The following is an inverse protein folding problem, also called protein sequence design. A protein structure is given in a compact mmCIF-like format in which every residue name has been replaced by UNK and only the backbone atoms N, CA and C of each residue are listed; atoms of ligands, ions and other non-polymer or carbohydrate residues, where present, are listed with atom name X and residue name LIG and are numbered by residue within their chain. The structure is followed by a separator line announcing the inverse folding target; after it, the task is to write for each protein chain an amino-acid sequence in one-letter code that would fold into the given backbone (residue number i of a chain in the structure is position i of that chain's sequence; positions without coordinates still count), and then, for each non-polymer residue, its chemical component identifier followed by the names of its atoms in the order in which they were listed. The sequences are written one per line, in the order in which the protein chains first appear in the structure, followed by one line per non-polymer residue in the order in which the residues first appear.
data_IF_516425511993
#
_entry.id   IF_516425511993
#
_cell.length_a   1.000
_cell.length_b   1.000
_cell.length_c   1.000
_cell.angle_alpha   90.00
_cell.angle_beta   90.00
_cell.angle_gamma   90.00
#
_symmetry.space_group_name_H-M   'P 1'
#
loop_
_entity.id
_entity.type
_entity.pdbx_description
1 polymer ?
#
# COMPACT_ATOMS: atom_id res chain seq x y z
N UNK A 1 -5.88 0.63 -0.47
CA UNK A 1 -4.86 1.05 -1.10
C UNK A 1 -4.90 0.04 -2.41
N UNK A 2 -5.45 0.79 -3.62
CA UNK A 2 -5.40 -0.03 -4.83
C UNK A 2 -4.06 0.59 -5.56
N UNK A 3 -3.51 -0.93 -6.41
CA UNK A 3 -2.06 -1.22 -6.99
C UNK A 3 -2.51 -0.33 -8.16
N UNK A 4 -1.67 0.31 -9.41
CA UNK A 4 -1.55 0.80 -10.59
C UNK A 4 -0.57 0.74 -11.04
N UNK A 5 1.01 0.31 -10.75
CA UNK A 5 2.11 0.20 -11.33
C UNK A 5 2.47 -0.59 -10.64
N UNK A 6 3.48 -1.66 -11.09
CA UNK A 6 4.17 -2.71 -10.49
C UNK A 6 5.59 -2.52 -11.22
N UNK A 7 6.39 -2.44 -9.57
CA UNK A 7 8.17 -2.48 -10.42
C UNK A 7 8.10 -4.01 -9.38
N UNK A 8 9.73 -4.13 -8.73
CA UNK A 8 10.51 -5.14 -8.34
C UNK A 8 10.23 -7.06 -8.38
N UNK A 9 9.64 -7.77 -7.73
CA UNK A 9 9.71 -8.57 -8.00
C UNK A 9 8.46 -9.47 -8.56
N UNK A 10 7.85 -8.04 -8.93
CA UNK A 10 6.44 -7.99 -9.24
C UNK A 10 6.09 -7.77 -11.02
N UNK A 11 7.37 -7.58 -11.13
CA UNK A 11 7.88 -7.47 -12.94
C UNK A 11 8.84 -7.26 -13.44
N UNK A 12 9.05 -7.96 -14.44
CA UNK A 12 10.34 -7.92 -15.66
C UNK A 12 10.77 -5.93 -15.70
N UNK A 13 11.16 -4.95 -14.82
CA UNK A 13 11.15 -3.85 -15.28
C UNK A 13 12.52 -3.24 -14.43
N UNK A 14 12.84 -2.36 -14.81
CA UNK A 14 14.11 -1.59 -14.13
C UNK A 14 13.29 -1.07 -12.65
N UNK A 15 12.12 -0.93 -12.44
CA UNK A 15 11.32 -0.19 -11.26
C UNK A 15 12.05 -1.10 -10.31
N UNK A 16 12.68 -0.26 -8.87
CA UNK A 16 13.16 -1.18 -7.45
C UNK A 16 12.09 -1.31 -6.89
N UNK A 17 10.98 -0.30 -6.61
CA UNK A 17 9.93 -0.20 -5.81
C UNK A 17 8.61 -1.35 -6.21
N UNK A 18 8.02 -2.28 -5.33
CA UNK A 18 7.30 -2.89 -5.91
C UNK A 18 5.92 -2.54 -5.90
N UNK A 19 5.29 -1.76 -5.67
CA UNK A 19 4.28 -1.23 -5.54
C UNK A 19 4.18 0.26 -5.62
N UNK A 20 3.13 0.77 -6.55
CA UNK A 20 2.67 2.20 -6.69
C UNK A 20 0.98 2.20 -6.60
N UNK A 21 0.70 2.91 -5.66
CA UNK A 21 -0.58 2.82 -5.28
C UNK A 21 -1.15 4.04 -5.10
N UNK A 22 -2.92 3.70 -5.10
CA UNK A 22 -3.62 4.93 -5.41
C UNK A 22 -4.38 5.07 -3.67
N UNK A 23 -5.14 5.73 -3.04
CA UNK A 23 -5.41 5.90 -2.33
C UNK A 23 -6.97 6.82 -1.83
N UNK A 24 -8.24 6.63 -2.62
CA UNK A 24 -9.22 7.68 -2.96
C UNK A 24 -9.68 8.07 -1.40
N UNK A 25 -9.42 9.44 -0.45
CA UNK A 25 -9.61 9.51 0.60
C UNK A 25 -10.36 10.03 0.72
N UNK A 26 -10.87 11.52 -0.18
CA UNK A 26 -12.02 12.06 -0.07
C UNK A 26 -13.71 11.48 -1.03
N UNK A 27 -13.41 10.13 -1.28
CA UNK A 27 -14.87 9.36 -1.54
C UNK A 27 -15.88 9.92 -0.55
N UNK A 28 -17.23 9.62 -1.19
CA UNK A 28 -18.32 9.79 -0.03
C UNK A 28 -18.60 8.76 0.15
N UNK A 29 -18.57 7.73 -0.78
CA UNK A 29 -18.58 6.09 -0.51
C UNK A 29 -17.36 5.22 -0.68
N UNK A 30 -17.36 4.36 0.32
CA UNK A 30 -16.49 3.02 -0.55
C UNK A 30 -16.89 3.23 -2.26
N UNK A 31 -18.45 2.58 -2.94
CA UNK A 31 -18.53 2.71 -4.22
C UNK A 31 -17.46 3.79 -4.88
N UNK A 32 -17.88 4.97 -4.36
CA UNK A 32 -17.42 5.99 -5.02
C UNK A 32 -15.98 5.76 -5.10
N UNK A 33 -15.34 5.84 -4.06
CA UNK A 33 -14.06 5.19 -3.58
C UNK A 33 -13.01 4.14 -4.96
N UNK A 34 -14.01 3.21 -5.09
CA UNK A 34 -13.29 2.31 -6.49
C UNK A 34 -14.34 2.93 -7.73
N UNK A 35 -15.01 3.67 -7.76
CA UNK A 35 -14.88 4.76 -9.14
C UNK A 35 -13.92 5.03 -9.70
N UNK A 36 -13.53 6.19 -8.78
CA UNK A 36 -12.64 6.71 -8.57
C UNK A 36 -11.29 6.26 -9.04
N UNK A 37 -10.93 4.76 -8.31
CA UNK A 37 -9.27 4.15 -8.41
C UNK A 37 -9.75 3.49 -10.02
N UNK A 38 -11.19 3.43 -10.41
CA UNK A 38 -10.98 2.82 -11.83
C UNK A 38 -10.81 3.81 -13.17
N UNK A 39 -11.65 5.20 -12.92
CA UNK A 39 -11.00 6.39 -13.78
C UNK A 39 -9.75 6.64 -13.98
N UNK A 40 -8.94 6.36 -12.46
CA UNK A 40 -7.50 6.50 -12.66
C UNK A 40 -6.78 5.99 -13.29
N UNK A 41 -7.46 4.72 -13.11
CA UNK A 41 -6.94 3.05 -14.09
C UNK A 41 -6.57 3.24 -15.43
N UNK A 42 -7.97 3.77 -15.74
CA UNK A 42 -8.04 3.41 -16.98
C UNK A 42 -7.28 5.06 -17.55
N UNK A 43 -7.60 6.07 -17.11
CA UNK A 43 -6.70 7.24 -17.61
C UNK A 43 -5.39 6.56 -17.80
N UNK A 44 -4.57 6.15 -16.51
CA UNK A 44 -2.87 5.70 -16.60
C UNK A 44 -2.98 4.71 -17.97
N UNK A 45 -3.98 3.86 -18.10
CA UNK A 45 -3.98 3.23 -19.58
C UNK A 45 -3.58 3.91 -20.50
N UNK A 46 -4.55 4.65 -20.97
CA UNK A 46 -4.41 5.78 -22.21
C UNK A 46 -3.15 6.04 -21.86
N UNK A 47 -2.39 6.88 -20.88
CA UNK A 47 -1.10 7.21 -20.81
C UNK A 47 -0.10 6.76 -21.19
N UNK A 48 -0.22 5.86 -20.23
CA UNK A 48 0.77 4.72 -21.11
C UNK A 48 0.78 3.90 -22.35
N UNK A 49 -0.49 4.09 -23.24
CA UNK A 49 -0.24 3.78 -24.33
C UNK A 49 0.23 4.98 -25.44
N UNK A 50 -0.46 6.51 -24.99
CA UNK A 50 0.02 7.30 -25.65
C UNK A 50 1.85 7.45 -25.61
N UNK A 51 2.80 7.29 -24.47
CA UNK A 51 3.68 7.34 -24.60
C UNK A 51 4.38 6.06 -24.74
N UNK A 52 3.61 5.28 -25.16
CA UNK A 52 4.78 4.05 -26.08
C UNK A 52 5.00 3.11 -25.33
N UNK A 53 4.48 2.48 -23.60
CA UNK A 53 4.53 1.70 -22.67
C UNK A 53 3.30 0.66 -23.26
N UNK A 54 4.01 -0.83 -22.61
CA UNK A 54 3.45 -1.88 -22.70
C UNK A 54 1.72 -1.52 -21.52
N UNK A 55 0.79 -2.03 -22.18
CA UNK A 55 -0.55 -1.78 -20.67
C UNK A 55 -1.12 -3.64 -20.49
N UNK A 56 0.17 -4.21 -20.48
CA UNK A 56 -0.33 -5.72 -19.59
C UNK A 56 0.04 -5.53 -18.01
N UNK A 57 -1.17 -6.46 -17.31
CA UNK A 57 -1.23 -6.47 -16.37
C UNK A 57 -0.12 -7.55 -15.48
N UNK A 58 0.27 -6.98 -13.72
CA UNK A 58 0.75 -8.30 -13.53
C UNK A 58 -0.33 -9.19 -12.64
N UNK A 59 0.00 -10.06 -11.73
CA UNK A 59 -0.57 -10.61 -10.53
C UNK A 59 -1.60 -9.77 -10.06
N UNK A 60 -1.29 -8.65 -9.47
CA UNK A 60 -1.91 -7.59 -8.73
C UNK A 60 -3.32 -6.95 -9.82
N UNK A 61 -2.75 -7.37 -11.07
CA UNK A 61 -4.09 -6.23 -11.89
C UNK A 61 -3.55 -4.72 -12.15
N UNK A 62 -2.34 -4.29 -11.89
CA UNK A 62 -1.63 -3.10 -11.94
C UNK A 62 -0.59 -3.36 -13.47
N UNK A 63 -0.41 -2.10 -13.93
CA UNK A 63 0.74 -2.19 -14.89
C UNK A 63 1.95 -2.25 -14.61
N UNK A 64 2.51 -2.89 -15.49
CA UNK A 64 4.61 -2.95 -14.86
C UNK A 64 4.85 -2.48 -16.76
N UNK A 65 4.86 -1.36 -16.82
CA UNK A 65 5.86 -0.37 -17.89
C UNK A 65 7.26 -0.29 -17.36
N UNK A 66 7.76 -0.29 -18.46
CA UNK A 66 9.15 -0.01 -18.50
C UNK A 66 9.60 1.55 -18.20
N UNK A 67 9.66 1.64 -17.18
CA UNK A 67 10.06 2.87 -16.26
C UNK A 67 11.54 3.22 -15.80
N UNK A 68 11.85 4.55 -15.66
CA UNK A 68 13.30 4.26 -15.82
C UNK A 68 13.94 4.45 -14.15
N UNK A 69 12.61 5.25 -13.13
CA UNK A 69 13.22 5.48 -11.97
C UNK A 69 11.72 5.21 -11.09
N UNK A 70 11.92 5.62 -9.44
CA UNK A 70 10.84 5.82 -8.77
C UNK A 70 10.08 7.29 -9.35
N UNK A 71 10.65 8.30 -9.11
CA UNK A 71 10.20 9.51 -9.77
C UNK A 71 9.09 9.32 -10.77
N UNK A 72 10.07 8.74 -11.90
CA UNK A 72 9.00 8.91 -12.93
C UNK A 72 7.26 7.99 -13.06
N UNK A 73 7.55 6.81 -12.20
CA UNK A 73 6.44 5.84 -11.64
C UNK A 73 5.70 7.00 -11.08
N UNK A 74 6.09 7.82 -10.03
CA UNK A 74 5.37 8.70 -9.33
C UNK A 74 4.57 9.78 -10.78
N UNK A 75 4.94 10.17 -10.94
CA UNK A 75 4.39 11.25 -11.95
C UNK A 75 3.47 10.81 -12.77
N UNK A 76 3.84 9.96 -13.38
CA UNK A 76 2.77 9.27 -14.29
C UNK A 76 1.37 8.85 -12.87
N UNK A 77 1.24 8.64 -11.97
CA UNK A 77 0.06 8.18 -11.17
C UNK A 77 -0.22 9.65 -11.06
N UNK A 78 0.71 10.45 -10.62
CA UNK A 78 -0.26 11.84 -10.68
C UNK A 78 -0.65 12.21 -12.09
N UNK A 79 0.40 12.55 -13.03
CA UNK A 79 -0.92 12.76 -13.99
C UNK A 79 -2.08 12.21 -14.48
N UNK A 80 -2.03 10.69 -14.47
CA UNK A 80 -3.17 9.72 -14.78
C UNK A 80 -4.22 10.16 -13.68
N UNK A 81 -4.24 10.44 -12.40
CA UNK A 81 -5.26 10.88 -11.58
C UNK A 81 -5.50 12.22 -11.79
N UNK A 82 -4.82 13.23 -12.14
CA UNK A 82 -5.19 14.77 -12.71
C UNK A 82 -6.26 14.74 -13.88
N UNK A 83 -5.73 13.81 -14.89
CA UNK A 83 -6.03 13.49 -16.12
C UNK A 83 -7.65 12.86 -16.01
N UNK A 84 -7.73 12.08 -14.58
CA UNK A 84 -9.13 11.75 -14.56
C UNK A 84 -9.75 12.62 -13.84
N UNK A 85 -9.32 13.78 -13.61
CA UNK A 85 -10.00 14.78 -12.93
C UNK A 85 -10.56 14.96 -11.50
N UNK A 86 -9.13 14.10 -10.57
CA UNK A 86 -9.19 14.23 -9.03
C UNK A 86 -7.97 14.87 -8.63
N UNK A 87 -7.81 15.99 -7.74
CA UNK A 87 -6.66 16.38 -7.26
C UNK A 87 -5.99 15.87 -6.16
N UNK A 88 -4.98 15.46 -6.44
CA UNK A 88 -3.59 15.15 -5.84
C UNK A 88 -3.24 15.74 -4.70
N UNK A 89 -3.00 14.54 -3.52
CA UNK A 89 -2.84 15.58 -2.00
C UNK A 89 -3.97 16.11 -1.24
N UNK A 90 -5.36 15.63 -2.10
CA UNK A 90 -6.48 15.64 -0.86
C UNK A 90 -7.21 14.73 -1.56
N UNK A 91 -7.63 14.52 -2.50
CA UNK A 91 -8.61 13.58 -2.76
C UNK A 91 -8.13 12.31 -3.44
N UNK A 92 -7.21 12.43 -3.74
CA UNK A 92 -6.17 11.17 -3.98
C UNK A 92 -4.39 11.03 -3.42
N UNK A 93 -4.69 9.75 -2.20
CA UNK A 93 -3.07 10.23 -2.09
C UNK A 93 -2.36 8.99 -2.30
N UNK A 94 -0.77 8.85 -2.37
CA UNK A 94 -0.14 8.07 -2.74
C UNK A 94 0.39 7.19 -1.61
N UNK A 95 0.16 5.88 -1.61
CA UNK A 95 1.33 4.65 -1.04
C UNK A 95 2.19 3.59 -1.92
N UNK A 96 3.15 3.58 -1.25
CA UNK A 96 4.15 2.67 -1.89
C UNK A 96 4.24 1.40 -1.39
N UNK A 97 5.11 0.40 -2.18
CA UNK A 97 5.29 -0.46 -1.05
C UNK A 97 6.84 -1.11 -1.72
N UNK A 98 7.46 -0.73 -1.31
CA UNK A 98 8.76 -1.01 -1.41
C UNK A 98 9.73 -2.14 -1.43
N UNK A 99 8.74 -3.16 -0.87
CA UNK A 99 9.84 -4.42 -0.46
C UNK A 99 11.11 -4.28 -0.26
N UNK A 100 11.46 -3.79 0.45
CA UNK A 100 13.09 -3.57 0.69
C UNK A 100 14.08 -4.34 0.79
N UNK A 101 13.02 -5.54 1.13
CA UNK A 101 14.37 -6.76 1.94
C UNK A 101 14.92 -7.30 0.17
N UNK A 102 14.14 -7.21 -0.86
CA UNK A 102 14.35 -7.77 -1.97
C UNK A 102 15.66 -7.15 -2.92
N UNK A 103 16.01 -5.85 -2.56
CA UNK A 103 17.30 -4.91 -2.43
C UNK A 103 17.84 -4.99 -1.72
N UNK A 104 17.60 -5.57 -0.80
CA UNK A 104 18.95 -5.49 0.66
C UNK A 104 19.86 -6.24 0.16
N UNK A 105 21.12 -6.17 0.24
CA UNK A 105 22.47 -6.84 0.02
C UNK A 105 23.54 -6.63 0.83
N UNK A 106 23.67 -7.43 1.69
CA UNK A 106 25.30 -7.30 2.45
C UNK A 106 25.46 -5.93 3.21
N UNK A 107 24.49 -5.54 4.05
CA UNK A 107 24.64 -4.13 4.81
C UNK A 107 24.02 -3.38 4.09
N UNK A 108 23.49 -3.11 2.73
CA UNK A 108 23.34 -1.65 1.74
C UNK A 108 22.05 -2.21 0.52
N UNK A 109 20.84 -0.99 0.49
CA UNK A 109 20.01 -1.32 -0.27
C UNK A 109 20.26 -0.89 -1.53
N UNK A 110 20.31 -1.86 -2.39
CA UNK A 110 20.83 -1.75 -4.09
C UNK A 110 19.83 -1.30 -4.85
N UNK A 111 19.77 -0.46 -5.42
CA UNK A 111 18.17 0.43 -6.02
C UNK A 111 19.13 0.67 -7.45
N UNK A 112 18.86 -0.38 -8.59
CA UNK A 112 19.37 -0.23 -9.48
C UNK A 112 18.59 0.67 -10.53
N UNK A 113 16.95 0.99 -10.46
CA UNK A 113 16.18 1.74 -11.27
C UNK A 113 17.34 3.52 -10.88
N UNK A 114 17.59 3.34 -9.46
CA UNK A 114 17.71 4.45 -9.42
C UNK A 114 19.80 4.78 -9.43
N UNK A 115 20.09 3.67 -9.60
CA UNK A 115 21.16 3.63 -10.56
C UNK A 115 22.63 3.54 -8.99
N UNK A 116 22.14 3.16 -7.95
CA UNK A 116 22.65 3.85 -6.49
C UNK A 116 22.52 2.38 -5.10
N UNK A 117 23.43 3.04 -4.33
CA UNK A 117 23.43 2.16 -3.34
C UNK A 117 23.01 3.04 -1.89
N UNK A 118 22.70 2.56 -0.69
CA UNK A 118 22.01 2.77 0.46
C UNK A 118 22.43 2.45 1.51
N UNK A 119 22.90 2.73 2.40
CA UNK A 119 22.42 2.81 3.81
C UNK A 119 21.57 2.95 4.35
N UNK A 120 21.25 2.26 5.37
CA UNK A 120 19.61 2.51 6.40
C UNK A 120 19.33 4.04 6.28
N UNK A 121 20.14 5.01 6.71
CA UNK A 121 20.34 6.01 6.97
C UNK A 121 20.16 7.29 5.68
N UNK A 122 20.68 7.00 4.24
CA UNK A 122 20.68 7.25 3.27
C UNK A 122 18.98 6.88 2.63
N UNK A 123 18.64 5.75 2.85
CA UNK A 123 17.51 4.96 2.17
C UNK A 123 16.10 6.11 2.98
N UNK A 124 16.29 6.11 4.30
CA UNK A 124 15.31 7.31 4.97
C UNK A 124 15.29 8.74 4.85
N UNK A 125 16.58 9.33 3.83
CA UNK A 125 17.04 10.86 3.72
C UNK A 125 16.18 10.54 2.29
N UNK A 126 16.34 9.60 1.34
CA UNK A 126 15.67 9.41 0.20
C UNK A 126 13.91 9.38 0.46
N UNK A 127 13.57 8.95 0.89
CA UNK A 127 11.90 8.97 1.49
C UNK A 127 11.21 9.81 1.97
N UNK A 128 12.33 10.51 2.82
CA UNK A 128 11.57 12.36 3.02
C UNK A 128 11.87 13.27 1.96
N UNK A 129 12.94 12.98 0.74
CA UNK A 129 12.62 13.43 -0.69
C UNK A 129 11.37 13.13 -0.97
N UNK A 130 11.33 12.30 -1.28
CA UNK A 130 9.80 11.65 -1.58
C UNK A 130 8.93 12.19 -1.18
N UNK A 131 8.46 11.87 0.15
CA UNK A 131 7.57 12.71 0.98
C UNK A 131 7.08 14.23 0.48
N UNK A 132 8.28 14.50 0.74
CA UNK A 132 8.30 16.26 0.44
C UNK A 132 7.94 16.71 -1.01
N UNK A 133 8.36 15.97 -1.92
CA UNK A 133 7.87 15.98 -3.61
C UNK A 133 6.86 15.51 -3.92
N UNK A 134 5.89 14.29 -3.31
CA UNK A 134 4.98 13.78 -3.68
C UNK A 134 4.48 13.42 -2.53
N UNK A 135 2.54 13.79 -2.59
CA UNK A 135 1.90 13.55 -1.58
C UNK A 135 1.56 12.02 -1.09
N UNK A 136 3.01 11.42 -0.46
CA UNK A 136 3.05 9.97 -0.27
C UNK A 136 2.72 9.59 1.47
N UNK A 137 1.72 9.27 1.66
CA UNK A 137 1.11 9.25 2.95
C UNK A 137 1.18 7.66 3.59
N UNK A 138 1.39 6.63 2.84
CA UNK A 138 2.02 5.08 3.32
C UNK A 138 3.04 4.90 3.09
N UNK A 139 4.39 4.18 3.55
CA UNK A 139 5.01 3.47 2.76
C UNK A 139 5.03 2.06 3.67
N UNK A 140 4.98 0.82 3.22
CA UNK A 140 5.33 -0.53 3.31
C UNK A 140 6.63 -0.76 2.83
N UNK A 141 7.13 -1.76 3.94
CA UNK A 141 8.58 -2.19 3.95
C UNK A 141 9.16 -1.43 3.21
N UNK A 142 9.80 -0.22 3.52
CA UNK A 142 10.82 0.72 3.55
C UNK A 142 12.10 0.49 3.87
N UNK A 143 12.29 -0.55 4.71
CA UNK A 143 13.70 -1.12 5.19
C UNK A 143 13.58 -3.00 4.98
N UNK A 144 14.73 -3.43 4.92
CA UNK A 144 14.52 -4.63 5.06
C UNK A 144 14.10 -5.05 6.33
N UNK A 145 13.35 -6.46 6.42
CA UNK A 145 12.48 -6.92 7.61
C UNK A 145 13.10 -6.76 8.96
N UNK A 146 14.54 -7.23 9.01
CA UNK A 146 15.55 -7.23 10.10
C UNK A 146 16.10 -6.26 10.51
N UNK A 147 16.08 -4.86 9.86
CA UNK A 147 16.96 -3.53 9.78
C UNK A 147 15.61 -2.81 11.01
N UNK A 148 15.52 -3.19 12.11
CA UNK A 148 15.03 -2.98 13.53
C UNK A 148 15.44 -1.19 13.92
N UNK A 149 16.58 -1.45 13.71
CA UNK A 149 17.18 -0.07 14.26
C UNK A 149 16.69 1.43 13.29
N UNK A 150 16.94 0.46 11.93
CA UNK A 150 16.49 1.52 10.59
C UNK A 150 15.00 1.71 10.58
N UNK A 151 14.23 0.48 10.76
CA UNK A 151 12.77 1.00 11.37
C UNK A 151 12.49 1.83 12.44
N UNK A 152 12.94 1.87 13.14
CA UNK A 152 12.43 3.01 14.56
C UNK A 152 12.84 3.95 13.90
N UNK A 153 14.31 4.49 13.53
CA UNK A 153 14.96 6.08 12.79
C UNK A 153 13.92 6.18 11.79
N UNK A 154 13.46 5.38 10.94
CA UNK A 154 12.61 6.05 10.05
C UNK A 154 11.66 6.34 10.83
N UNK A 155 10.62 5.60 11.48
CA UNK A 155 9.60 5.80 12.72
C UNK A 155 9.68 7.11 12.98
N UNK A 156 10.83 7.45 13.91
CA UNK A 156 10.95 8.88 14.57
C UNK A 156 10.44 10.16 13.63
N UNK A 157 11.61 9.62 12.10
CA UNK A 157 12.13 11.18 11.46
C UNK A 157 10.26 11.23 10.66
N UNK A 158 9.78 10.16 10.04
CA UNK A 158 8.36 9.85 9.43
C UNK A 158 7.45 9.84 10.04
N UNK A 159 7.01 8.76 10.71
CA UNK A 159 5.49 8.01 11.73
C UNK A 159 4.78 9.00 11.91
N UNK A 160 5.16 10.75 12.23
CA UNK A 160 4.48 11.53 12.81
C UNK A 160 3.44 11.88 11.53
N UNK A 161 3.48 11.72 10.41
CA UNK A 161 3.08 12.60 8.64
C UNK A 161 2.90 10.87 8.50
N UNK A 162 3.63 10.27 8.02
CA UNK A 162 3.44 9.02 7.03
C UNK A 162 3.21 7.77 7.82
N UNK A 163 2.15 6.76 7.14
CA UNK A 163 2.04 5.41 7.82
C UNK A 163 2.81 4.68 6.93
N UNK A 164 3.55 4.28 8.10
CA UNK A 164 4.54 3.38 8.07
C UNK A 164 4.20 2.04 8.25
N UNK A 165 4.30 0.91 7.62
CA UNK A 165 3.77 -0.61 7.39
C UNK A 165 4.78 -1.32 6.99
N UNK A 166 4.47 -2.38 8.00
CA UNK A 166 5.10 -3.65 8.26
C UNK A 166 4.30 -4.94 7.70
N UNK A 167 5.03 -5.03 6.96
CA UNK A 167 4.61 -6.70 5.93
C UNK A 167 5.75 -7.63 6.65
N UNK A 168 6.88 -8.21 5.73
CA UNK A 168 8.24 -8.89 6.25
C UNK A 168 8.06 -8.34 7.33
N UNK A 169 8.71 -7.12 7.65
CA UNK A 169 8.98 -6.51 9.56
C UNK A 169 7.79 -7.61 10.49
N UNK A 170 6.88 -7.04 10.54
CA UNK A 170 5.80 -8.76 11.01
C UNK A 170 5.07 -9.79 10.38
N UNK A 171 5.38 -10.26 9.41
CA UNK A 171 4.65 -11.22 9.04
C UNK A 171 3.04 -11.62 9.66
N UNK A 172 2.75 -11.08 10.13
CA UNK A 172 1.36 -11.14 11.21
C UNK A 172 1.49 -12.06 12.08
N UNK A 173 2.67 -11.77 12.96
CA UNK A 173 3.22 -12.32 14.03
C UNK A 173 3.12 -11.64 15.23
N UNK A 174 2.28 -11.72 16.09
CA UNK A 174 2.54 -11.20 17.44
C UNK A 174 3.74 -10.77 18.03
N UNK A 175 4.55 -11.87 18.21
CA UNK A 175 5.30 -11.81 18.64
C UNK A 175 6.45 -10.54 18.00
N UNK A 176 6.57 -10.60 16.65
CA UNK A 176 7.11 -9.23 15.85
C UNK A 176 6.89 -7.84 16.11
N UNK A 177 5.47 -8.08 16.15
CA UNK A 177 4.30 -7.02 16.38
C UNK A 177 4.46 -6.33 17.60
N UNK A 178 4.65 -7.09 18.83
CA UNK A 178 5.00 -6.68 20.28
C UNK A 178 6.37 -6.13 20.50
N UNK A 179 7.20 -6.83 19.50
CA UNK A 179 8.53 -6.42 20.01
C UNK A 179 8.53 -5.24 18.98
N UNK A 180 8.02 -4.79 17.91
CA UNK A 180 8.21 -3.32 17.03
C UNK A 180 7.27 -2.72 18.08
N UNK A 181 6.02 -2.63 18.39
CA UNK A 181 5.65 -1.59 19.23
C UNK A 181 6.60 -1.25 20.48
N UNK A 182 6.89 -2.22 20.99
CA UNK A 182 8.23 -2.28 22.07
C UNK A 182 9.26 -1.00 21.74
N UNK A 183 9.60 -1.32 20.65
CA UNK A 183 10.66 -0.54 20.35
C UNK A 183 10.44 1.10 19.51
N UNK A 184 9.30 1.08 19.15
CA UNK A 184 8.57 1.75 18.47
C UNK A 184 9.11 1.80 17.06
N UNK A 185 8.77 1.35 16.36
CA UNK A 185 9.15 0.41 14.99
C UNK A 185 8.27 0.54 14.33
N UNK A 186 7.69 1.25 13.08
CA UNK A 186 6.15 1.33 12.28
C UNK A 186 5.26 1.64 13.09
N UNK A 187 4.14 2.26 12.41
CA UNK A 187 3.03 2.66 12.76
C UNK A 187 1.67 2.07 12.47
N UNK A 188 1.77 0.99 11.34
CA UNK A 188 0.69 0.17 10.70
C UNK A 188 1.44 -1.09 10.67
N UNK A 189 0.83 -2.35 10.67
CA UNK A 189 0.78 -3.39 10.10
C UNK A 189 -0.12 -3.71 9.12
N UNK A 190 0.63 -4.79 7.78
CA UNK A 190 -0.01 -5.54 6.80
C UNK A 190 -0.32 -6.81 7.62
N UNK A 191 -2.03 -6.73 7.33
CA UNK A 191 -2.30 -8.12 8.30
C UNK A 191 -2.80 -9.49 7.07
N UNK A 192 -1.96 -10.25 6.67
CA UNK A 192 -2.22 -11.74 5.70
C UNK A 192 -3.05 -13.06 6.57
N UNK A 193 -4.08 -13.15 6.82
CA UNK A 193 -4.27 -14.28 7.76
C UNK A 193 -3.59 -15.20 7.66
N UNK A 194 -3.34 -15.43 6.22
CA UNK A 194 -2.52 -17.07 5.93
C UNK A 194 -0.93 -17.10 6.15
N UNK A 195 -0.36 -16.14 6.77
CA UNK A 195 1.07 -15.90 7.22
C UNK A 195 1.03 -16.68 8.61
N UNK A 196 -0.41 -15.93 9.35
CA UNK A 196 -0.66 -16.42 10.56
C UNK A 196 -1.01 -17.75 10.51
N UNK A 197 -2.08 -18.17 9.89
CA UNK A 197 -2.84 -19.42 9.26
C UNK A 197 -4.12 -19.64 10.07
N UNK A 198 -4.83 -18.68 11.18
CA UNK A 198 -6.15 -19.03 11.60
C UNK A 198 -6.58 -17.66 11.97
N UNK A 199 -7.88 -17.51 11.63
CA UNK A 199 -8.88 -16.45 11.89
C UNK A 199 -8.44 -15.79 13.21
N UNK A 200 -8.61 -16.73 14.65
CA UNK A 200 -8.86 -16.14 15.74
C UNK A 200 -6.94 -15.93 15.74
N UNK A 201 -6.27 -16.25 15.61
CA UNK A 201 -4.89 -15.45 15.59
C UNK A 201 -4.98 -14.09 15.12
N UNK A 202 -5.20 -13.91 13.82
CA UNK A 202 -5.27 -13.13 12.82
C UNK A 202 -6.58 -11.67 13.34
N UNK A 203 -7.58 -12.35 14.55
CA UNK A 203 -8.35 -11.39 15.09
C UNK A 203 -6.97 -10.80 16.36
N UNK A 204 -6.62 -11.71 16.84
CA UNK A 204 -5.07 -11.08 18.04
C UNK A 204 -4.39 -10.28 17.14
N UNK A 205 -4.27 -10.69 16.35
CA UNK A 205 -2.92 -9.76 16.05
C UNK A 205 -3.50 -8.31 15.72
N UNK A 206 -4.99 -8.22 14.94
CA UNK A 206 -5.19 -7.05 14.44
C UNK A 206 -5.37 -6.22 15.89
N UNK A 207 -6.30 -6.72 16.93
CA UNK A 207 -6.72 -6.90 18.05
C UNK A 207 -5.58 -5.89 19.36
N UNK A 208 -3.92 -6.81 19.09
CA UNK A 208 -2.74 -6.09 19.15
C UNK A 208 -2.73 -4.72 19.14
N UNK A 209 -2.45 -5.21 17.83
CA UNK A 209 -1.91 -3.74 16.95
C UNK A 209 -3.04 -2.45 17.17
N UNK A 210 -4.25 -2.86 17.09
CA UNK A 210 -5.16 -1.46 17.44
C UNK A 210 -4.98 -0.98 18.86
N UNK A 211 -5.31 -2.00 19.98
CA UNK A 211 -4.85 -1.45 21.10
C UNK A 211 -3.91 -0.72 21.38
N UNK A 212 -2.41 -0.88 20.71
CA UNK A 212 -1.35 -0.35 20.72
C UNK A 212 -1.84 1.03 19.61
N UNK A 213 -2.34 1.61 18.83
CA UNK A 213 -2.63 2.53 18.16
C UNK A 213 -2.30 2.65 17.03
N UNK A 214 -1.96 1.18 16.63
CA UNK A 214 -1.29 0.82 14.93
C UNK A 214 -2.43 1.11 14.52
N UNK A 215 -2.64 1.23 12.86
CA UNK A 215 -3.25 1.12 11.74
C UNK A 215 -2.86 -0.74 11.47
N UNK A 216 -3.71 -0.89 11.25
CA UNK A 216 -4.03 -2.84 10.69
C UNK A 216 -4.85 -2.74 9.24
N UNK A 217 -3.67 -2.72 7.68
CA UNK A 217 -4.39 -2.91 6.88
C UNK A 217 -4.53 -3.83 6.28
N UNK A 218 -5.60 -4.72 5.97
CA UNK A 218 -6.07 -6.34 5.63
C UNK A 218 -5.94 -6.00 4.13
N UNK A 219 -5.45 -7.29 4.04
CA UNK A 219 -4.29 -7.75 2.76
C UNK A 219 -4.73 -8.83 1.84
N UNK A 220 -4.79 -8.58 0.84
CA UNK A 220 -4.52 -10.24 -0.50
C UNK A 220 -3.01 -10.27 -0.24
N UNK A 221 -2.93 -11.76 -1.22
CA UNK A 221 -1.70 -12.21 -1.46
C UNK A 221 -1.52 -12.14 -3.04
N UNK A 222 -0.49 -12.16 -3.46
CA UNK A 222 -0.54 -12.21 -4.80
C UNK A 222 -1.05 -13.23 -5.77
N UNK A 223 -0.93 -14.77 -4.94
CA UNK A 223 -1.77 -15.85 -5.77
C UNK A 223 -2.94 -15.35 -4.62
N UNK A 224 -4.14 -15.19 -5.63
CA UNK A 224 -5.51 -15.02 -4.74
C UNK A 224 -6.16 -15.97 -5.93
N UNK A 225 -7.84 -16.11 -4.97
CA UNK A 225 -8.82 -16.46 -5.42
C UNK A 225 -10.33 -15.55 -5.72
N UNK A 226 -11.13 -16.72 -6.31
CA UNK A 226 -12.58 -16.05 -6.18
C UNK A 226 -13.17 -15.24 -4.87
N UNK A 227 -12.08 -15.76 -3.67
CA UNK A 227 -12.52 -16.26 -2.08
C UNK A 227 -12.54 -14.19 -1.91
N UNK A 228 -13.94 -13.76 -0.91
CA UNK A 228 -13.77 -12.60 -0.85
C UNK A 228 -13.34 -12.44 1.15
N UNK A 229 -13.11 -13.45 1.44
CA UNK A 229 -12.90 -13.40 3.11
C UNK A 229 -12.19 -11.61 3.73
N UNK A 230 -11.66 -11.41 3.30
CA UNK A 230 -10.95 -10.15 3.42
C UNK A 230 -11.25 -8.73 3.42
N UNK A 231 -13.01 -9.29 2.73
CA UNK A 231 -13.86 -7.81 2.72
C UNK A 231 -14.62 -7.61 4.08
N UNK A 232 -14.75 -9.01 4.36
CA UNK A 232 -15.48 -9.36 5.45
C UNK A 232 -14.82 -8.90 6.70
N UNK A 233 -14.10 -9.03 6.60
CA UNK A 233 -12.86 -9.31 7.62
C UNK A 233 -12.44 -7.67 7.86
N UNK A 234 -12.36 -6.77 6.69
CA UNK A 234 -11.88 -5.82 7.30
C UNK A 234 -13.01 -4.37 7.83
N UNK A 235 -14.35 -5.05 7.10
CA UNK A 235 -15.47 -4.29 8.11
C UNK A 235 -15.53 -5.06 9.21
N UNK A 236 -16.07 -6.20 9.22
CA UNK A 236 -16.03 -6.66 10.83
C UNK A 236 -14.70 -6.35 11.96
N UNK A 237 -13.91 -5.72 11.30
CA UNK A 237 -12.66 -4.97 12.66
C UNK A 237 -12.61 -3.76 12.71
N UNK A 238 -13.63 -2.96 12.00
CA UNK A 238 -13.20 -1.84 11.23
C UNK A 238 -11.82 -1.02 11.35
N UNK A 239 -11.16 -2.11 10.41
CA UNK A 239 -9.66 -1.80 9.95
C UNK A 239 -9.29 -0.51 9.55
N UNK A 240 -10.50 -0.20 8.90
CA UNK A 240 -10.37 1.48 8.06
C UNK A 240 -9.88 1.07 6.48
N UNK A 241 -8.86 0.56 6.76
CA UNK A 241 -7.92 -0.34 5.35
C UNK A 241 -7.67 -1.38 4.83
N UNK A 242 -7.91 -1.51 3.34
CA UNK A 242 -7.71 -2.41 3.05
C UNK A 242 -6.59 -2.66 1.51
N UNK A 243 -5.67 -3.96 1.61
CA UNK A 243 -4.71 -3.84 0.20
C UNK A 243 -5.34 -5.01 -0.71
N UNK A 244 -5.96 -4.97 -1.59
CA UNK A 244 -6.54 -6.08 -2.11
C UNK A 244 -6.07 -6.19 -3.83
N UNK A 245 -5.25 -5.34 -4.55
CA UNK A 245 -4.82 -4.87 -5.62
C UNK A 245 -5.95 -3.85 -6.68
N UNK A 246 -5.59 -4.39 -7.57
CA UNK A 246 -5.36 -2.97 -8.64
C UNK A 246 -7.11 -2.93 -9.29
N UNK A 247 -7.85 -2.44 -10.06
CA UNK A 247 -9.09 -2.73 -10.70
C UNK A 247 -9.28 -3.10 -11.95
N UNK A 248 -8.27 -4.42 -11.94
CA UNK A 248 -8.35 -5.37 -12.96
C UNK A 248 -8.53 -6.93 -12.42
N UNK A 249 -8.87 -7.54 -13.04
CA UNK A 249 -8.58 -9.57 -12.49
C UNK A 249 -9.61 -9.31 -11.63
N UNK A 250 -10.11 -10.42 -11.29
CA UNK A 250 -11.29 -11.13 -10.71
C UNK A 250 -11.27 -11.26 -9.39
N UNK A 251 -10.03 -12.25 -8.94
CA UNK A 251 -9.32 -12.66 -8.25
C UNK A 251 -8.86 -11.32 -7.05
N UNK A 252 -9.35 -9.70 -7.85
CA UNK A 252 -9.06 -8.29 -6.93
C UNK A 252 -10.06 -8.27 -6.72
N UNK A 253 -10.92 -8.00 -7.75
CA UNK A 253 -12.37 -7.33 -8.18
C UNK A 253 -13.25 -7.65 -7.43
N UNK A 254 -13.19 -9.03 -7.57
CA UNK A 254 -14.51 -9.75 -6.33
C UNK A 254 -14.58 -9.32 -5.29
N UNK A 255 -13.02 -8.79 -4.45
CA UNK A 255 -13.15 -8.38 -3.29
C UNK A 255 -13.44 -6.81 -2.97
N UNK A 256 -13.41 -6.22 -3.78
CA UNK A 256 -14.12 -4.26 -4.01
C UNK A 256 -15.89 -4.54 -4.35
N UNK A 257 -16.62 -5.40 -5.40
CA UNK A 257 -18.02 -6.36 -5.49
C UNK A 257 -18.11 -6.31 -4.28
N UNK A 258 -17.40 -7.14 -3.30
CA UNK A 258 -18.04 -7.56 -2.22
C UNK A 258 -17.98 -6.68 -1.00
N UNK A 259 -16.88 -5.70 -0.95
CA UNK A 259 -17.37 -4.51 -0.17
C UNK A 259 -17.98 -3.64 -0.68
N UNK A 260 -18.49 -3.04 -2.04
CA UNK A 260 -19.83 -2.25 -2.36
C UNK A 260 -21.23 -3.22 -1.97
N UNK A 261 -21.07 -4.54 -2.21
CA UNK A 261 -22.48 -4.66 -1.11
C UNK A 261 -22.61 -5.02 0.00
N UNK A 262 -21.47 -4.86 1.08
CA UNK A 262 -21.69 -4.60 2.52
C UNK A 262 -22.13 -3.64 2.38
N UNK A 263 -21.51 -2.26 1.95
CA UNK A 263 -21.84 -1.07 1.91
C UNK A 263 -22.93 -0.97 1.67
N UNK A 264 -24.22 -1.75 0.29
CA UNK A 264 -25.51 -1.72 0.48
C UNK A 264 -26.20 -2.07 1.08
N UNK A 265 -25.61 -3.51 1.91
CA UNK A 265 -26.30 -4.20 3.27
C UNK A 265 -26.45 -3.29 4.18
N UNK A 266 -25.34 -2.49 4.81
CA UNK A 266 -25.53 -1.75 5.78
C UNK A 266 -26.15 -0.65 5.91
N UNK A 267 -26.58 -0.43 4.64
CA UNK A 267 -27.59 1.07 3.93
C UNK A 267 -26.55 2.49 4.91
N UNK A 268 -27.75 3.15 5.41
CA UNK A 268 -27.81 4.08 6.09
C UNK A 268 -26.40 4.17 7.70
N UNK A 269 -26.19 2.68 7.60
CA UNK A 269 -25.49 2.60 8.74
C UNK A 269 -23.69 2.54 8.39
N UNK A 270 -23.80 2.72 7.13
CA UNK A 270 -22.01 2.48 6.73
C UNK A 270 -21.84 3.91 6.79
N UNK A 271 -20.36 3.46 6.75
CA UNK A 271 -19.63 4.92 6.86
C UNK A 271 -17.98 4.60 6.36
N UNK A 272 -17.27 5.20 5.29
CA UNK A 272 -16.45 5.04 4.77
C UNK A 272 -15.69 5.71 5.36
N UNK A 273 -14.08 5.10 5.70
CA UNK A 273 -13.42 6.14 6.43
C UNK A 273 -12.67 6.89 5.98
N UNK A 274 -12.72 7.04 4.34
CA UNK A 274 -12.43 8.32 4.02
C UNK A 274 -10.60 9.13 4.78
N UNK A 275 -10.90 10.19 4.87
CA UNK A 275 -9.85 10.89 5.51
C UNK A 275 -9.31 10.89 6.88
N UNK A 276 -10.58 10.40 7.90
CA UNK A 276 -10.70 9.80 8.70
C UNK A 276 -9.32 9.57 9.93
N UNK A 277 -8.37 8.56 8.81
CA UNK A 277 -7.49 7.58 9.02
C UNK A 277 -6.07 8.92 9.07
N UNK A 278 -6.11 10.04 8.72
CA UNK A 278 -4.93 10.88 8.72
C UNK A 278 -5.29 11.61 10.26
N UNK A 279 -6.44 11.73 10.91
CA UNK A 279 -6.63 12.22 11.86
C UNK A 279 -6.41 11.45 13.05
N UNK A 280 -6.17 10.24 13.34
CA UNK A 280 -5.77 9.70 14.22
C UNK A 280 -4.34 9.64 14.94
N UNK A 281 -4.63 10.37 15.95
CA UNK A 281 -2.75 10.37 16.67
C UNK A 281 -2.78 9.67 17.83
#
# INVERSE_FOLDING_TARGET
MMNIINGGAHADNDLDFQEFMIMPVLADSFADSVRSGAQIFHALKSLLKKKGHSTNVGDEGGFAPNLRNTKEALDLVLEASEAAGFSVGTEILIALDAASSEFYKSGSYHLIGEGKKFNASEMIEFYKQLCAEYPIFSIEDALAEDDWDGFVSLTRELGGKIQIVGDDLFVTNTQRLKKGIEMEAANSILIKFNQIGTLTETLDAISVSQRAGYSTVISHRSGETEDTTISDLSVAVNAGQIKTGSLSRSDRTAKYNRLIQIEEELGSISTYCGAEFLTKK
#
